data_IF_136457261101
#
_entry.id   IF_136457261101
#
_cell.length_a   1.000
_cell.length_b   1.000
_cell.length_c   1.000
_cell.angle_alpha   90.00
_cell.angle_beta   90.00
_cell.angle_gamma   90.00
#
_symmetry.space_group_name_H-M   'P 1'
#
loop_
_entity.id
_entity.type
_entity.pdbx_description
1 polymer ?
#
# COMPACT_ATOMS: atom_id res chain seq x y z
N UNK A 1 -12.01 -6.13 -0.68
CA UNK A 1 -11.02 -5.87 0.08
C UNK A 1 -9.80 -5.44 -1.34
N UNK A 2 -8.49 -4.97 -1.76
CA UNK A 2 -7.39 -5.13 -1.94
C UNK A 2 -6.68 -4.93 -0.87
N UNK A 3 -5.56 -5.72 -0.37
CA UNK A 3 -4.55 -5.49 0.08
C UNK A 3 -3.43 -4.73 -0.45
N UNK A 4 -2.73 -4.00 -1.00
CA UNK A 4 -1.53 -3.39 -1.37
C UNK A 4 -0.78 -3.20 -0.24
N UNK A 5 0.69 -3.61 -0.38
CA UNK A 5 1.92 -3.45 -0.16
C UNK A 5 3.12 -2.78 -1.07
N UNK A 6 3.78 -1.29 -0.52
CA UNK A 6 4.23 -0.96 -1.15
C UNK A 6 5.85 -0.84 -0.44
N UNK A 7 6.67 -1.77 -0.78
CA UNK A 7 8.64 -1.56 -0.80
C UNK A 7 9.10 -0.77 -0.59
N UNK A 8 9.74 0.30 -0.25
CA UNK A 8 11.05 0.80 -0.78
C UNK A 8 12.01 1.28 0.31
N UNK A 9 13.05 2.21 -0.48
CA UNK A 9 13.79 2.36 0.65
C UNK A 9 14.22 3.91 0.65
N UNK A 10 14.46 4.38 1.37
CA UNK A 10 14.56 6.12 1.50
C UNK A 10 15.94 6.00 0.76
N UNK A 11 16.79 7.44 0.03
CA UNK A 11 17.65 7.39 -0.26
C UNK A 11 18.11 8.70 0.28
N UNK A 12 17.70 9.67 -0.01
CA UNK A 12 18.01 11.08 0.70
C UNK A 12 16.83 11.71 2.00
N UNK A 13 17.23 11.33 3.25
CA UNK A 13 16.77 11.72 3.91
C UNK A 13 17.43 12.65 4.85
N UNK A 14 17.24 13.90 4.98
CA UNK A 14 17.22 14.74 5.82
C UNK A 14 17.32 14.18 7.59
N UNK A 15 17.74 14.67 8.49
CA UNK A 15 18.08 14.02 9.58
C UNK A 15 16.29 14.75 10.50
N UNK A 16 16.17 15.88 10.21
CA UNK A 16 14.96 16.11 10.54
C UNK A 16 13.48 15.47 9.97
N UNK A 17 13.52 14.64 8.89
CA UNK A 17 12.78 13.91 8.28
C UNK A 17 12.90 12.40 9.03
N UNK A 18 13.97 12.14 9.11
CA UNK A 18 14.55 11.01 9.88
C UNK A 18 13.83 10.62 11.56
N UNK A 19 13.86 11.95 11.86
CA UNK A 19 13.18 12.01 13.28
C UNK A 19 11.77 12.02 13.31
N UNK A 20 11.22 12.53 12.25
CA UNK A 20 10.08 12.75 12.23
C UNK A 20 9.57 11.57 12.15
N UNK A 21 10.11 10.70 10.85
CA UNK A 21 9.69 8.85 10.79
C UNK A 21 10.05 8.33 11.78
N UNK A 22 10.96 8.44 13.11
CA UNK A 22 11.48 7.97 14.04
C UNK A 22 10.24 7.59 14.86
N UNK A 23 9.73 9.18 14.92
CA UNK A 23 8.64 9.48 16.29
C UNK A 23 6.82 8.72 15.50
N UNK A 24 6.86 8.67 14.58
CA UNK A 24 6.02 8.06 13.71
C UNK A 24 6.18 6.63 13.57
N UNK A 25 7.20 5.72 13.37
CA UNK A 25 7.67 4.58 13.78
C UNK A 25 6.84 3.87 14.74
N UNK A 26 7.29 4.57 16.37
CA UNK A 26 7.04 4.32 17.62
C UNK A 26 5.31 4.29 17.70
N UNK A 27 5.12 4.44 17.27
CA UNK A 27 3.31 5.31 17.16
C UNK A 27 2.40 4.01 16.43
N UNK A 28 3.13 3.91 15.10
CA UNK A 28 2.03 2.91 14.03
C UNK A 28 2.50 1.33 14.63
N UNK A 29 1.34 1.10 15.07
CA UNK A 29 0.52 0.29 14.74
C UNK A 29 0.72 -0.75 13.64
N UNK A 30 1.36 -2.01 13.09
CA UNK A 30 1.38 -2.86 11.84
C UNK A 30 -0.06 -3.54 11.75
N UNK A 31 -0.98 -2.56 11.30
CA UNK A 31 -2.55 -2.94 10.73
C UNK A 31 -2.48 -2.41 9.10
N UNK A 32 -3.56 -2.74 8.37
CA UNK A 32 -4.05 -3.00 7.29
C UNK A 32 -4.94 -2.08 7.10
N UNK A 33 -4.97 -0.45 7.31
CA UNK A 33 -6.17 0.40 7.10
C UNK A 33 -6.36 1.26 6.09
N UNK A 34 -7.47 1.27 6.06
CA UNK A 34 -7.82 2.10 4.64
C UNK A 34 -7.02 3.36 4.52
N UNK A 35 -6.36 3.91 5.45
CA UNK A 35 -5.28 5.42 5.29
C UNK A 35 -4.48 5.08 4.94
N UNK A 36 -3.65 3.80 5.09
CA UNK A 36 -2.57 2.95 4.48
C UNK A 36 -1.36 3.34 6.07
N UNK A 37 -0.87 2.13 6.64
CA UNK A 37 -0.03 2.14 7.59
C UNK A 37 1.16 1.93 7.05
N UNK A 38 2.02 3.04 7.05
CA UNK A 38 3.15 3.14 6.93
C UNK A 38 3.72 2.61 8.08
N UNK A 39 5.25 1.30 7.73
CA UNK A 39 6.10 0.47 8.72
C UNK A 39 7.80 0.78 8.28
N UNK A 40 8.34 1.71 8.69
CA UNK A 40 10.35 1.49 8.06
C UNK A 40 10.93 0.52 9.32
N UNK A 41 12.05 0.21 8.97
CA UNK A 41 12.92 -0.15 9.70
C UNK A 41 13.84 1.04 10.99
N UNK A 42 14.27 0.38 12.44
CA UNK A 42 15.13 1.72 12.88
C UNK A 42 15.81 2.13 12.63
N UNK A 43 16.54 1.51 11.41
CA UNK A 43 17.57 2.04 10.44
C UNK A 43 17.28 2.94 9.14
N UNK A 44 15.81 3.09 9.21
CA UNK A 44 15.09 4.20 8.34
C UNK A 44 15.61 3.34 6.89
N UNK A 45 16.52 2.31 6.83
CA UNK A 45 17.13 2.04 5.17
C UNK A 45 16.04 2.07 4.07
N UNK A 46 14.82 1.46 4.33
CA UNK A 46 13.95 0.53 3.95
C UNK A 46 12.43 0.87 4.60
N UNK A 47 11.63 1.06 3.73
CA UNK A 47 10.29 1.20 4.31
C UNK A 47 8.98 -0.11 3.95
N UNK A 48 8.30 -0.15 4.34
CA UNK A 48 6.91 -0.97 4.00
C UNK A 48 5.40 -0.22 4.15
N UNK A 49 4.77 0.46 3.19
CA UNK A 49 3.74 1.20 3.10
C UNK A 49 2.49 0.01 3.10
N UNK A 50 1.13 -0.08 3.72
CA UNK A 50 0.67 -1.18 4.06
C UNK A 50 -0.87 -0.69 3.47
N UNK A 51 -1.77 -0.63 2.70
CA UNK A 51 -3.23 -0.12 2.64
C UNK A 51 -3.72 -0.91 2.30
N UNK A 52 -5.09 -0.98 2.86
CA UNK A 52 -6.08 -1.80 2.50
C UNK A 52 -7.13 -0.99 1.71
N UNK A 53 -7.45 -0.99 0.29
CA UNK A 53 -8.55 -0.29 -0.47
C UNK A 53 -9.77 -1.40 -0.52
N UNK A 54 -10.82 -0.48 -0.12
CA UNK A 54 -11.83 -0.74 -0.59
C UNK A 54 -12.37 -1.42 -1.82
N UNK A 55 -12.64 -2.66 -2.21
CA UNK A 55 -12.88 -3.20 -3.47
C UNK A 55 -14.10 -3.15 -3.83
N UNK A 56 -14.12 -2.25 -4.83
CA UNK A 56 -15.77 -1.94 -5.58
C UNK A 56 -16.12 -3.11 -7.07
N UNK A 57 -17.00 -3.40 -7.09
CA UNK A 57 -17.24 -4.75 -8.64
C UNK A 57 -16.27 -3.57 -9.34
N UNK A 58 -16.11 -2.93 -9.69
CA UNK A 58 -15.48 -2.14 -11.00
C UNK A 58 -13.83 -2.14 -10.56
N UNK A 59 -13.49 -2.06 -9.72
CA UNK A 59 -12.48 -1.70 -8.93
C UNK A 59 -11.20 -2.90 -9.62
N UNK A 60 -10.22 -2.97 -10.03
CA UNK A 60 -8.97 -3.56 -10.03
C UNK A 60 -7.46 -3.36 -9.32
N UNK A 61 -6.90 -4.41 -9.99
CA UNK A 61 -5.74 -4.10 -9.33
C UNK A 61 -4.86 -2.78 -9.48
N UNK A 62 -5.03 -2.57 -10.58
CA UNK A 62 -4.61 -1.07 -11.04
C UNK A 62 -5.10 0.00 -10.32
N UNK A 63 -6.29 0.07 -10.37
CA UNK A 63 -7.38 1.14 -8.98
C UNK A 63 -6.42 1.02 -7.83
N UNK A 64 -6.16 -0.03 -7.43
CA UNK A 64 -6.15 -0.13 -5.69
C UNK A 64 -4.24 0.14 -5.75
N UNK A 65 -3.41 -0.04 -7.11
CA UNK A 65 -2.20 0.49 -7.03
C UNK A 65 -2.00 1.85 -6.82
N UNK A 66 -2.95 2.93 -7.93
CA UNK A 66 -3.14 3.87 -7.85
C UNK A 66 -3.63 4.81 -6.76
N UNK A 67 -4.34 4.19 -5.78
CA UNK A 67 -4.79 4.77 -4.73
C UNK A 67 -3.78 4.73 -3.78
N UNK A 68 -3.10 3.60 -3.96
CA UNK A 68 -1.63 2.80 -2.53
C UNK A 68 -0.89 4.17 -2.81
N UNK A 69 -0.20 4.18 -4.19
CA UNK A 69 0.76 5.44 -4.72
C UNK A 69 -0.12 6.60 -4.30
N UNK A 70 -1.03 6.96 -4.51
CA UNK A 70 -1.86 8.42 -3.71
C UNK A 70 -1.36 8.95 -2.73
N UNK A 71 -2.03 7.70 -1.76
CA UNK A 71 -1.45 7.65 -0.48
C UNK A 71 -0.15 8.16 -0.07
N UNK A 72 0.43 7.24 -0.33
CA UNK A 72 1.72 7.29 -0.41
C UNK A 72 2.50 8.33 -1.36
N UNK A 73 2.50 9.25 -1.85
CA UNK A 73 2.51 10.42 -2.53
C UNK A 73 1.87 11.09 -1.53
N UNK A 74 0.92 11.49 -1.38
CA UNK A 74 0.42 12.87 -0.17
C UNK A 74 1.07 12.28 1.21
N UNK A 75 1.72 11.79 2.11
CA UNK A 75 3.23 11.08 2.75
C UNK A 75 4.31 12.08 2.09
N UNK A 76 4.81 12.57 1.40
CA UNK A 76 5.46 13.82 0.71
C UNK A 76 7.09 13.08 0.71
N UNK A 77 7.45 11.76 1.47
CA UNK A 77 8.66 11.98 1.74
C UNK A 77 9.65 11.49 0.59
N UNK A 78 11.04 11.89 0.42
CA UNK A 78 11.55 11.43 -0.63
C UNK A 78 12.39 10.06 -0.85
N UNK A 79 11.23 9.29 -1.33
CA UNK A 79 11.40 7.44 -1.38
C UNK A 79 11.60 6.85 -2.99
N UNK A 80 12.34 5.46 -2.81
CA UNK A 80 12.59 5.28 -4.03
C UNK A 80 11.49 3.52 -3.93
N UNK A 81 10.41 3.27 -4.68
CA UNK A 81 9.37 2.28 -4.56
C UNK A 81 10.48 1.53 -5.29
N UNK A 82 10.77 0.00 -4.47
CA UNK A 82 11.36 -0.77 -4.75
C UNK A 82 10.57 -2.17 -5.27
N UNK A 83 9.62 -2.19 -4.71
CA UNK A 83 8.39 -3.28 -5.04
C UNK A 83 6.88 -2.73 -4.92
N UNK A 84 5.65 -3.07 -5.35
CA UNK A 84 4.29 -3.00 -4.88
C UNK A 84 3.76 -4.43 -5.25
N UNK A 85 3.20 -4.56 -4.22
CA UNK A 85 2.20 -5.76 -4.29
C UNK A 85 1.02 -5.89 -3.71
N UNK A 86 -0.12 -6.11 -4.88
CA UNK A 86 -1.42 -6.48 -4.90
C UNK A 86 -1.83 -7.58 -4.15
N UNK A 87 -2.82 -7.53 -3.53
CA UNK A 87 -3.10 -9.14 -3.61
C UNK A 87 -4.97 -8.41 -3.31
N UNK A 88 -5.66 -8.90 -4.21
CA UNK A 88 -6.78 -8.98 -4.36
C UNK A 88 -7.52 -9.91 -3.05
N UNK A 89 -7.57 -10.03 -2.19
CA UNK A 89 -8.44 -10.74 -0.63
C UNK A 89 -9.77 -11.42 -1.37
N UNK A 90 -10.19 -10.83 -3.00
CA UNK A 90 -11.86 -11.63 -3.83
C UNK A 90 -11.36 -12.51 -4.41
N UNK A 91 -10.13 -12.48 -5.03
CA UNK A 91 -9.63 -14.06 -5.86
C UNK A 91 -9.18 -14.88 -5.21
N UNK A 92 -8.75 -14.33 -3.90
CA UNK A 92 -8.04 -15.91 -3.00
C UNK A 92 -9.11 -16.97 -2.45
N UNK A 93 -10.69 -16.28 -2.81
CA UNK A 93 -12.09 -17.58 -2.63
C UNK A 93 -12.78 -17.10 -3.54
N UNK A 94 -12.80 -16.86 -5.02
CA UNK A 94 -13.48 -16.55 -5.74
C UNK A 94 -12.68 -17.18 -6.99
N UNK A 95 -12.63 -18.18 -7.15
CA UNK A 95 -13.01 -18.77 -8.49
C UNK A 95 -14.54 -18.61 -8.99
N UNK A 96 -14.67 -17.63 -9.06
CA UNK A 96 -16.46 -17.40 -10.00
C UNK A 96 -15.86 -17.24 -11.27
N UNK A 97 -16.34 -18.85 -12.12
CA UNK A 97 -16.67 -18.58 -13.44
C UNK A 97 -17.07 -16.92 -14.04
N UNK A 98 -16.38 -16.98 -15.14
CA UNK A 98 -17.45 -15.76 -15.68
C UNK A 98 -19.02 -16.52 -16.21
N UNK A 99 -20.12 -15.94 -15.55
CA UNK A 99 -21.18 -16.47 -16.19
C UNK A 99 -21.34 -15.45 -17.37
N UNK A 100 -21.08 -16.27 -18.37
CA UNK A 100 -21.48 -15.98 -20.02
C UNK A 100 -22.78 -14.89 -19.85
N UNK A 101 -22.56 -14.06 -20.53
CA UNK A 101 -23.53 -13.16 -21.66
C UNK A 101 -23.64 -13.90 -22.49
N UNK A 102 -25.01 -14.73 -22.83
CA UNK A 102 -24.85 -15.07 -23.86
C UNK A 102 -26.66 -15.27 -23.69
N UNK A 103 -27.48 -14.84 -23.93
CA UNK A 103 -27.59 -14.62 -25.43
C UNK A 103 -29.23 -14.56 -25.73
N UNK A 104 -30.27 -14.22 -25.34
CA UNK A 104 -31.36 -14.09 -25.65
C UNK A 104 -31.78 -13.58 -27.34
#
# INVERSE_FOLDING_TARGET
>A
MFRVTVRGAFEELSEDEREALRGVVDSLQVAFTEAGTFTCDRSLSSFTFRCEVPAEPDDGEQEATERAIAALTAHGYPHRILRIGVTDMRNIKIRRKPRGAGGT
#
